data_IF_378087374916
#
_entry.id   IF_378087374916
#
_cell.length_a   1.000
_cell.length_b   1.000
_cell.length_c   1.000
_cell.angle_alpha   90.00
_cell.angle_beta   90.00
_cell.angle_gamma   90.00
#
_symmetry.space_group_name_H-M   'P 1'
#
loop_
_entity.id
_entity.type
_entity.pdbx_description
1 polymer ?
#
# COMPACT_ATOMS: atom_id res chain seq x y z
N UNK A 1 -15.99 -8.25 15.40
CA UNK A 1 -15.64 -7.40 14.16
C UNK A 1 -14.95 -8.66 13.29
N UNK A 2 -13.45 -8.64 13.66
CA UNK A 2 -12.63 -9.75 13.39
C UNK A 2 -12.65 -10.87 12.86
N UNK A 3 -13.67 -11.89 13.85
CA UNK A 3 -14.25 -12.69 14.09
C UNK A 3 -15.21 -13.02 12.53
N UNK A 4 -15.76 -12.09 12.69
CA UNK A 4 -17.15 -12.04 11.72
C UNK A 4 -16.55 -11.75 10.18
N UNK A 5 -15.51 -11.16 10.20
CA UNK A 5 -14.52 -11.71 8.64
C UNK A 5 -14.33 -12.61 8.27
N UNK A 6 -13.79 -13.24 9.59
CA UNK A 6 -13.09 -14.18 9.22
C UNK A 6 -14.29 -15.66 8.91
N UNK A 7 -15.21 -15.62 9.82
CA UNK A 7 -16.15 -16.29 9.48
C UNK A 7 -17.16 -16.18 7.65
N UNK A 8 -17.08 -15.17 7.42
CA UNK A 8 -17.78 -14.92 6.05
C UNK A 8 -16.68 -14.92 5.03
N UNK A 9 -15.21 -15.15 5.39
CA UNK A 9 -14.26 -15.46 4.28
C UNK A 9 -14.37 -17.40 4.41
N UNK A 10 -14.36 -17.72 5.28
CA UNK A 10 -14.50 -19.17 5.61
C UNK A 10 -15.63 -19.93 4.65
N UNK A 11 -16.81 -18.96 5.02
CA UNK A 11 -18.36 -19.87 4.15
C UNK A 11 -18.10 -19.34 3.15
N UNK A 12 -17.28 -18.29 2.44
CA UNK A 12 -17.25 -17.88 1.11
C UNK A 12 -16.01 -19.21 0.81
N UNK A 13 -15.35 -19.21 1.19
CA UNK A 13 -14.32 -20.25 0.46
C UNK A 13 -14.84 -21.55 0.37
N UNK A 14 -15.49 -22.29 1.20
CA UNK A 14 -16.49 -23.52 1.76
C UNK A 14 -17.09 -23.70 0.06
N UNK A 15 -17.90 -22.41 -0.18
CA UNK A 15 -18.90 -22.31 -1.33
C UNK A 15 -18.03 -22.45 -2.11
N UNK A 16 -17.22 -21.73 -2.23
CA UNK A 16 -16.22 -21.94 -3.56
C UNK A 16 -15.14 -23.29 -3.48
N UNK A 17 -15.23 -24.10 -2.81
CA UNK A 17 -14.95 -25.66 -2.83
C UNK A 17 -15.63 -26.36 -3.13
N UNK A 18 -16.82 -26.14 -2.32
CA UNK A 18 -18.26 -27.09 -3.27
C UNK A 18 -18.67 -26.94 -4.74
N UNK A 19 -18.07 -25.69 -4.96
CA UNK A 19 -18.52 -25.95 -6.61
C UNK A 19 -17.59 -26.26 -7.40
N UNK A 20 -15.71 -25.99 -7.11
CA UNK A 20 -15.08 -26.40 -7.92
C UNK A 20 -14.66 -28.30 -7.50
N UNK A 21 -15.27 -28.55 -6.59
CA UNK A 21 -15.14 -30.94 -6.08
C UNK A 21 -16.49 -31.39 -6.65
N UNK A 22 -17.26 -30.17 -7.74
CA UNK A 22 -18.20 -31.12 -8.22
C UNK A 22 -19.89 -30.54 -7.83
N UNK A 23 -19.67 -29.51 -8.30
CA UNK A 23 -20.96 -28.52 -8.30
C UNK A 23 -21.65 -29.51 -9.41
N UNK A 24 -23.51 -29.06 -8.95
CA UNK A 24 -24.86 -30.29 -9.47
C UNK A 24 -24.65 -30.11 -10.87
N UNK A 25 -24.61 -31.22 -11.61
CA UNK A 25 -23.87 -31.92 -12.61
C UNK A 25 -25.39 -31.42 -13.74
N UNK A 26 -26.03 -30.90 -13.32
CA UNK A 26 -27.37 -30.26 -14.40
C UNK A 26 -26.94 -29.14 -14.47
N UNK A 27 -25.81 -28.02 -13.74
CA UNK A 27 -25.54 -26.59 -14.11
C UNK A 27 -24.58 -26.82 -15.13
N UNK A 28 -24.84 -26.01 -16.19
CA UNK A 28 -23.52 -25.70 -17.57
C UNK A 28 -22.65 -25.43 -16.92
N UNK A 29 -21.30 -25.75 -17.19
CA UNK A 29 -19.87 -25.42 -17.00
C UNK A 29 -20.01 -23.60 -17.09
N UNK A 30 -20.50 -22.62 -18.16
CA UNK A 30 -20.54 -21.90 -17.77
C UNK A 30 -21.21 -21.08 -16.88
N UNK A 31 -22.73 -21.56 -16.08
CA UNK A 31 -23.50 -21.25 -14.80
C UNK A 31 -22.34 -21.21 -13.53
N UNK A 32 -21.76 -22.29 -13.50
CA UNK A 32 -20.54 -22.78 -12.46
C UNK A 32 -20.04 -21.71 -12.31
N UNK A 33 -18.99 -21.17 -13.95
CA UNK A 33 -17.76 -20.48 -13.78
C UNK A 33 -18.85 -19.38 -13.47
N UNK A 34 -19.34 -18.59 -13.68
CA UNK A 34 -20.66 -17.04 -13.36
C UNK A 34 -20.27 -17.27 -11.83
N UNK A 35 -20.67 -18.28 -11.30
CA UNK A 35 -21.19 -18.25 -10.02
C UNK A 35 -19.47 -18.20 -9.37
N UNK A 36 -18.63 -18.87 -9.59
CA UNK A 36 -17.50 -18.83 -9.40
C UNK A 36 -16.57 -17.53 -9.36
N UNK A 37 -16.42 -17.18 -10.33
CA UNK A 37 -16.32 -15.58 -10.94
C UNK A 37 -17.07 -14.48 -9.77
N UNK A 38 -18.49 -14.94 -9.56
CA UNK A 38 -19.04 -13.65 -8.53
C UNK A 38 -18.60 -14.26 -6.91
N UNK A 39 -18.04 -15.35 -6.42
CA UNK A 39 -17.32 -15.71 -5.40
C UNK A 39 -16.01 -15.53 -4.94
N UNK A 40 -15.81 -15.51 -6.16
CA UNK A 40 -13.97 -14.93 -6.23
C UNK A 40 -14.12 -13.56 -6.12
N UNK A 41 -15.24 -12.70 -6.62
CA UNK A 41 -15.14 -11.05 -6.55
C UNK A 41 -15.56 -10.49 -5.18
N UNK A 42 -16.50 -11.26 -4.17
CA UNK A 42 -16.94 -11.67 -2.76
C UNK A 42 -15.57 -11.78 -1.78
N UNK A 43 -15.02 -12.82 -2.28
CA UNK A 43 -13.68 -12.93 -0.94
C UNK A 43 -12.79 -11.94 -1.28
N UNK A 44 -12.32 -11.71 -2.78
CA UNK A 44 -11.78 -10.60 -2.74
C UNK A 44 -11.66 -9.10 -2.41
N UNK A 45 -13.36 -9.01 -1.83
CA UNK A 45 -13.46 -7.73 -1.14
C UNK A 45 -13.55 -8.16 -0.06
N UNK A 46 -13.95 -9.36 0.39
CA UNK A 46 -13.95 -9.51 2.11
C UNK A 46 -11.96 -9.38 2.40
N UNK A 47 -11.47 -10.32 1.51
CA UNK A 47 -9.87 -9.94 2.42
C UNK A 47 -9.41 -8.40 2.25
N UNK A 48 -9.70 -7.91 1.00
CA UNK A 48 -9.37 -6.60 1.07
C UNK A 48 -9.97 -5.81 2.38
N UNK A 49 -11.12 -5.57 3.22
CA UNK A 49 -11.55 -5.43 4.15
C UNK A 49 -10.68 -5.80 5.87
N UNK A 50 -10.83 -7.45 5.70
CA UNK A 50 -9.70 -7.66 6.32
C UNK A 50 -7.91 -7.23 6.32
N UNK A 51 -7.58 -6.86 4.86
CA UNK A 51 -6.39 -6.45 5.07
C UNK A 51 -5.93 -4.70 5.80
N UNK A 52 -6.87 -4.19 5.09
CA UNK A 52 -7.56 -2.39 5.69
C UNK A 52 -7.92 -2.42 7.13
N UNK A 53 -8.18 -3.62 7.70
CA UNK A 53 -8.43 -3.49 9.03
C UNK A 53 -7.40 -4.00 9.92
N UNK A 54 -6.36 -5.14 9.09
CA UNK A 54 -4.95 -5.05 9.75
C UNK A 54 -4.15 -3.90 9.83
N UNK A 55 -4.48 -2.95 8.86
CA UNK A 55 -3.53 -1.87 8.53
C UNK A 55 -3.65 -0.37 9.57
N UNK A 56 -4.76 -0.74 9.77
CA UNK A 56 -5.35 0.71 10.91
C UNK A 56 -5.06 0.01 12.36
N UNK A 57 -4.93 -1.18 12.72
CA UNK A 57 -4.43 -1.48 14.16
C UNK A 57 -2.58 -1.30 14.13
N UNK A 58 -2.81 -1.37 15.68
CA UNK A 58 -0.96 -0.92 16.09
C UNK A 58 0.01 -1.88 15.96
N UNK A 59 1.29 -1.96 15.97
CA UNK A 59 2.56 -3.33 15.65
C UNK A 59 1.80 -4.00 16.54
N UNK A 60 1.45 -3.88 17.98
CA UNK A 60 1.84 -4.85 19.02
C UNK A 60 0.53 -6.72 18.60
N UNK A 61 -1.13 -5.46 18.11
CA UNK A 61 -2.06 -6.22 18.08
C UNK A 61 -2.28 -6.85 16.43
N UNK A 62 -1.13 -6.50 15.35
CA UNK A 62 -0.96 -6.71 14.31
C UNK A 62 -0.33 -8.63 14.39
N UNK A 63 0.78 -8.54 14.82
CA UNK A 63 1.38 -9.48 14.78
C UNK A 63 0.53 -10.64 14.68
N UNK A 64 -0.24 -10.85 15.81
CA UNK A 64 -1.46 -12.40 16.21
C UNK A 64 -2.23 -12.94 14.70
N UNK A 65 -2.59 -11.62 13.89
CA UNK A 65 -3.79 -11.45 13.31
C UNK A 65 -2.75 -11.86 12.10
N UNK A 66 -1.47 -11.17 11.61
CA UNK A 66 -0.39 -11.81 10.37
C UNK A 66 -0.53 -13.03 10.14
N UNK A 67 -0.81 -13.69 10.94
CA UNK A 67 -0.86 -15.41 11.20
C UNK A 67 -1.92 -16.34 10.06
N UNK A 68 -2.85 -15.20 10.74
CA UNK A 68 -3.89 -15.64 9.98
C UNK A 68 -4.67 -15.06 8.62
N UNK A 69 -4.11 -13.85 8.14
CA UNK A 69 -4.23 -12.92 7.19
C UNK A 69 -2.99 -13.92 6.31
N UNK A 70 -2.28 -14.11 6.05
CA UNK A 70 -1.03 -15.08 5.60
C UNK A 70 -1.91 -16.44 5.15
N UNK A 71 -2.61 -16.99 6.16
CA UNK A 71 -3.68 -17.96 5.87
C UNK A 71 -4.49 -17.87 4.45
N UNK A 72 -5.63 -17.32 5.26
CA UNK A 72 -6.65 -16.29 4.12
C UNK A 72 -6.23 -16.10 2.73
N UNK A 73 -4.62 -15.67 2.71
CA UNK A 73 -4.19 -15.26 1.29
C UNK A 73 -3.71 -16.25 0.61
N UNK A 74 -3.12 -17.54 1.25
CA UNK A 74 -2.95 -18.63 0.62
C UNK A 74 -4.05 -19.46 0.16
N UNK A 75 -5.11 -19.39 0.83
CA UNK A 75 -6.30 -20.25 0.24
C UNK A 75 -6.73 -19.69 -0.34
N UNK A 76 -7.27 -18.00 -0.41
CA UNK A 76 -7.26 -17.72 -1.81
C UNK A 76 -6.43 -17.51 -3.43
N UNK A 77 -5.21 -17.79 -3.12
CA UNK A 77 -4.38 -17.75 -4.21
C UNK A 77 -4.72 -19.56 -5.09
N UNK A 78 -4.84 -20.54 -3.71
CA UNK A 78 -5.06 -22.16 -3.80
C UNK A 78 -6.42 -22.14 -4.87
N UNK A 79 -7.67 -21.48 -4.22
CA UNK A 79 -8.58 -21.27 -5.29
C UNK A 79 -8.44 -20.52 -6.44
N UNK A 80 -8.02 -19.36 -6.83
CA UNK A 80 -7.76 -18.93 -8.05
C UNK A 80 -7.59 -19.71 -8.91
N UNK A 81 -5.99 -20.07 -8.46
CA UNK A 81 -5.18 -21.53 -9.40
C UNK A 81 -6.26 -22.42 -9.84
N UNK A 82 -6.73 -23.38 -8.96
CA UNK A 82 -8.28 -24.09 -9.18
C UNK A 82 -9.03 -23.47 -10.62
N UNK A 83 -9.58 -22.53 -10.16
CA UNK A 83 -10.52 -21.83 -10.86
C UNK A 83 -9.88 -22.08 -12.23
N UNK A 84 -8.55 -21.20 -12.23
CA UNK A 84 -8.36 -21.20 -13.62
C UNK A 84 -8.20 -22.74 -14.56
N UNK A 85 -7.70 -23.11 -13.63
CA UNK A 85 -7.59 -24.69 -14.20
C UNK A 85 -9.09 -25.07 -14.92
N UNK A 86 -10.30 -25.04 -14.21
CA UNK A 86 -11.35 -25.23 -14.75
C UNK A 86 -12.31 -24.62 -16.00
N UNK A 87 -11.40 -23.53 -15.58
CA UNK A 87 -11.60 -22.55 -16.79
C UNK A 87 -10.92 -23.44 -18.53
N UNK A 88 -9.65 -23.62 -18.17
CA UNK A 88 -8.98 -24.19 -19.19
C UNK A 88 -9.45 -25.76 -19.95
N UNK A 89 -10.04 -26.45 -18.74
CA UNK A 89 -10.16 -28.06 -19.01
C UNK A 89 -11.78 -27.63 -19.81
N UNK A 90 -12.62 -26.63 -19.77
CA UNK A 90 -14.01 -27.00 -20.67
C UNK A 90 -13.22 -26.29 -21.97
N UNK A 91 -11.89 -26.19 -22.40
CA UNK A 91 -11.82 -25.37 -23.70
C UNK A 91 -11.47 -26.58 -24.64
N UNK A 92 -11.25 -27.76 -24.16
CA UNK A 92 -10.26 -29.02 -24.49
C UNK A 92 -11.21 -29.58 -25.89
N UNK A 93 -11.60 -29.35 -27.10
CA UNK A 93 -11.82 -30.24 -28.21
C UNK A 93 -12.48 -28.73 -29.60
N UNK A 94 -11.52 -28.29 -30.09
CA UNK A 94 -11.54 -27.88 -31.43
C UNK A 94 -10.60 -26.49 -31.97
N UNK A 95 -9.27 -26.82 -32.12
CA UNK A 95 -9.32 -25.90 -33.69
C UNK A 95 -8.50 -24.00 -33.02
N UNK A 96 -8.04 -24.08 -34.27
CA UNK A 96 -6.44 -23.33 -34.09
C UNK A 96 -6.47 -21.86 -33.38
N UNK A 97 -6.99 -21.50 -32.11
CA UNK A 97 -6.86 -20.15 -31.63
C UNK A 97 -5.75 -19.99 -30.72
N UNK A 98 -5.14 -21.30 -30.48
CA UNK A 98 -4.01 -21.51 -29.47
C UNK A 98 -2.96 -20.46 -29.77
N UNK A 99 -2.46 -20.45 -30.89
CA UNK A 99 -1.57 -19.56 -31.74
C UNK A 99 -1.66 -17.79 -31.08
N UNK A 100 -3.04 -17.82 -31.65
CA UNK A 100 -3.36 -16.43 -31.39
C UNK A 100 -3.96 -15.41 -30.40
N UNK A 101 -4.10 -16.88 -29.11
CA UNK A 101 -4.14 -16.35 -27.45
C UNK A 101 -2.56 -16.92 -27.11
N UNK A 102 -1.49 -17.42 -27.59
CA UNK A 102 -0.45 -17.36 -26.87
C UNK A 102 0.51 -16.04 -27.47
N UNK A 103 0.30 -15.44 -28.54
CA UNK A 103 0.37 -14.39 -29.04
C UNK A 103 0.18 -12.79 -28.24
N UNK A 104 -2.02 -13.13 -28.18
CA UNK A 104 -2.09 -12.31 -26.97
C UNK A 104 -1.33 -12.37 -25.87
N UNK A 105 -1.06 -13.39 -25.45
CA UNK A 105 -0.63 -13.30 -24.00
C UNK A 105 0.74 -12.71 -23.83
N UNK A 106 1.73 -13.14 -25.21
CA UNK A 106 3.44 -12.39 -25.40
C UNK A 106 2.87 -10.88 -25.58
N UNK A 107 2.06 -10.42 -26.01
CA UNK A 107 1.71 -8.77 -26.61
C UNK A 107 1.67 -8.36 -25.11
N UNK A 108 0.71 -8.96 -24.20
CA UNK A 108 0.14 -8.50 -23.17
C UNK A 108 1.55 -8.17 -22.08
N UNK A 109 2.27 -9.28 -22.14
CA UNK A 109 3.47 -9.72 -21.40
C UNK A 109 4.79 -8.42 -21.79
N UNK A 110 4.75 -8.62 -23.30
CA UNK A 110 6.17 -7.12 -23.41
C UNK A 110 5.35 -5.61 -23.38
N UNK A 111 3.93 -5.55 -23.30
CA UNK A 111 3.58 -4.06 -22.56
C UNK A 111 3.53 -4.22 -20.95
N UNK A 112 3.26 -5.02 -20.38
CA UNK A 112 3.74 -5.13 -18.87
C UNK A 112 5.47 -5.04 -18.54
N UNK A 113 5.82 -5.51 -19.74
CA UNK A 113 7.61 -5.32 -19.67
C UNK A 113 7.94 -3.76 -19.41
N UNK A 114 7.28 -3.33 -20.43
CA UNK A 114 7.67 -1.75 -20.85
C UNK A 114 7.25 -0.67 -20.03
N UNK A 115 5.69 -1.19 -19.37
CA UNK A 115 5.26 -0.59 -18.52
C UNK A 115 5.71 -0.50 -17.31
N UNK A 116 6.82 -1.65 -16.89
CA UNK A 116 7.12 -2.04 -15.39
C UNK A 116 8.50 -1.39 -15.55
N UNK A 117 9.08 -1.12 -16.53
CA UNK A 117 10.46 -0.28 -16.70
C UNK A 117 10.41 0.64 -16.92
N UNK A 118 9.51 1.52 -17.42
CA UNK A 118 9.07 2.64 -17.19
C UNK A 118 8.90 3.23 -15.88
N UNK A 119 7.84 2.45 -15.33
CA UNK A 119 7.75 2.66 -13.44
C UNK A 119 8.86 2.33 -13.08
N UNK A 120 10.11 1.95 -12.67
CA UNK A 120 11.39 1.34 -12.53
C UNK A 120 11.85 2.81 -12.60
N UNK A 121 11.94 3.29 -14.06
CA UNK A 121 12.76 4.68 -14.48
C UNK A 121 11.97 5.80 -13.57
N UNK A 122 10.56 6.00 -13.61
CA UNK A 122 10.00 7.04 -12.66
C UNK A 122 10.06 7.23 -11.33
N UNK A 123 10.18 5.68 -10.77
CA UNK A 123 10.63 5.97 -9.12
C UNK A 123 12.50 5.88 -9.07
N UNK A 124 13.14 5.67 -10.21
CA UNK A 124 14.33 6.21 -9.65
C UNK A 124 14.42 7.79 -10.22
N UNK A 125 13.95 8.15 -11.17
CA UNK A 125 13.65 9.95 -10.74
C UNK A 125 12.98 10.35 -9.79
N UNK A 126 12.16 9.79 -9.29
CA UNK A 126 11.41 10.17 -8.15
C UNK A 126 12.42 10.27 -6.81
N UNK A 127 13.22 9.17 -6.61
CA UNK A 127 14.21 9.18 -6.14
C UNK A 127 15.10 9.92 -5.83
N UNK A 128 15.95 10.44 -7.18
CA UNK A 128 16.32 11.33 -7.54
C UNK A 128 16.48 12.64 -7.11
N UNK A 129 14.45 13.05 -6.76
CA UNK A 129 14.16 14.60 -6.91
C UNK A 129 13.72 14.68 -5.17
N UNK A 130 14.02 13.49 -4.60
CA UNK A 130 13.26 12.96 -3.22
C UNK A 130 14.95 13.34 -2.61
N UNK A 131 15.93 12.57 -2.60
CA UNK A 131 17.42 12.87 -2.12
C UNK A 131 17.50 14.59 -2.59
N UNK A 132 17.56 15.23 -3.53
CA UNK A 132 17.76 16.81 -3.67
C UNK A 132 16.54 18.08 -2.97
N UNK A 133 15.49 17.02 -2.44
CA UNK A 133 14.77 17.64 -1.13
C UNK A 133 15.46 17.78 -0.45
N UNK A 134 15.83 16.61 0.27
CA UNK A 134 15.96 16.36 1.37
C UNK A 134 17.07 17.03 1.61
N UNK A 135 18.42 16.96 1.09
CA UNK A 135 19.32 17.61 1.13
C UNK A 135 19.24 19.22 1.13
N UNK A 136 18.00 19.65 0.36
CA UNK A 136 18.06 20.51 -0.18
C UNK A 136 17.17 21.39 1.42
N UNK A 137 16.18 20.68 2.43
CA UNK A 137 15.69 21.03 3.52
C UNK A 137 16.66 20.83 4.98
N UNK A 138 17.50 20.10 4.63
CA UNK A 138 18.79 19.76 5.68
C UNK A 138 19.34 21.15 5.74
N UNK A 139 20.42 22.00 4.57
CA UNK A 139 21.31 22.71 4.29
C UNK A 139 20.21 24.02 5.28
N UNK A 140 18.83 24.28 4.73
CA UNK A 140 17.85 25.00 5.04
C UNK A 140 17.48 25.02 6.83
N UNK A 141 17.52 23.81 7.35
CA UNK A 141 17.47 23.79 8.83
C UNK A 141 18.62 24.19 9.43
N UNK A 142 19.59 23.61 8.34
CA UNK A 142 21.22 24.52 8.97
C UNK A 142 21.06 25.85 9.29
N UNK A 143 20.77 26.23 8.38
CA UNK A 143 20.85 27.86 8.10
C UNK A 143 19.69 28.44 9.40
N UNK A 144 18.71 28.07 9.39
CA UNK A 144 17.62 28.71 10.38
C UNK A 144 18.49 28.17 11.71
N UNK A 145 18.54 26.89 12.47
CA UNK A 145 19.43 26.90 13.36
C UNK A 145 20.64 27.76 13.67
N UNK A 146 21.81 28.31 12.34
CA UNK A 146 22.71 29.46 12.70
C UNK A 146 21.87 30.96 12.95
N UNK A 147 20.70 31.32 12.05
CA UNK A 147 20.24 32.60 12.21
C UNK A 147 19.88 32.47 13.59
N UNK A 148 19.18 31.17 14.32
CA UNK A 148 18.32 31.69 15.16
C UNK A 148 19.28 31.66 16.19
N UNK A 149 20.39 31.00 16.43
CA UNK A 149 21.51 31.23 17.00
C UNK A 149 22.36 32.76 17.51
N UNK A 150 22.28 33.09 16.13
CA UNK A 150 22.82 34.53 16.11
C UNK A 150 21.65 35.60 16.46
N UNK A 151 20.44 35.40 16.08
CA UNK A 151 19.07 36.72 16.85
C UNK A 151 19.03 36.09 18.04
N UNK A 152 19.34 34.85 18.91
CA UNK A 152 19.59 34.77 20.30
C UNK A 152 20.58 36.10 20.62
N UNK A 153 21.73 35.98 19.93
CA UNK A 153 23.26 36.49 20.50
C UNK A 153 22.89 38.05 20.36
N UNK A 154 21.90 38.40 19.17
CA UNK A 154 21.65 39.79 19.21
C UNK A 154 20.73 40.68 19.95
N UNK A 155 19.81 39.87 20.05
CA UNK A 155 18.77 39.96 21.05
C UNK A 155 19.60 40.00 22.68
N UNK A 156 20.28 39.55 23.06
CA UNK A 156 21.46 39.44 24.45
C UNK A 156 21.91 40.65 24.56
N UNK A 157 22.75 40.75 23.10
CA UNK A 157 23.60 42.06 23.53
C UNK A 157 22.66 43.46 23.42
N UNK A 158 21.54 43.24 22.70
CA UNK A 158 20.52 44.70 22.98
C UNK A 158 20.06 44.68 24.49
N UNK A 159 19.91 43.23 25.10
CA UNK A 159 19.30 43.65 26.20
C UNK A 159 20.34 44.24 26.98
N UNK A 160 21.53 44.17 27.02
CA UNK A 160 22.25 44.10 27.98
C UNK A 160 23.01 46.41 27.08
N UNK A 161 22.71 46.48 26.40
CA UNK A 161 22.72 47.48 25.85
C UNK A 161 21.73 48.83 26.51
N UNK A 162 20.27 47.77 25.95
CA UNK A 162 19.37 49.06 27.35
C UNK A 162 19.86 48.95 28.72
N UNK A 163 20.52 47.74 29.30
CA UNK A 163 20.81 48.33 30.60
C UNK A 163 21.72 48.92 30.88
N UNK A 164 22.69 49.26 30.02
CA UNK A 164 23.82 50.30 30.07
C UNK A 164 22.87 51.43 29.57
N UNK A 165 22.14 51.62 28.76
CA UNK A 165 21.05 52.50 28.39
C UNK A 165 20.64 53.60 29.47
N UNK A 166 19.79 52.54 30.31
CA UNK A 166 19.07 52.80 31.37
C UNK A 166 20.08 53.27 32.49
N UNK A 167 20.94 52.85 33.14
CA UNK A 167 22.50 53.21 33.91
C UNK A 167 22.56 54.44 33.35
N UNK A 168 22.81 55.09 32.37
CA UNK A 168 23.80 56.38 32.10
C UNK A 168 22.18 56.97 32.17
N UNK A 169 21.06 56.78 31.67
CA UNK A 169 20.25 57.21 31.63
C UNK A 169 19.90 57.97 33.29
N UNK A 170 20.12 57.26 33.97
CA UNK A 170 19.95 57.27 35.79
C UNK A 170 20.84 58.55 36.00
N UNK A 171 22.01 57.76 35.62
CA UNK A 171 23.39 58.77 36.44
C UNK A 171 22.95 60.09 35.63
N UNK A 172 22.52 60.34 34.62
CA UNK A 172 22.72 61.95 33.72
C UNK A 172 21.32 62.28 34.59
N UNK A 173 20.36 61.76 35.18
CA UNK A 173 18.96 62.69 35.49
C UNK A 173 19.57 62.82 37.11
N UNK A 174 20.74 62.50 37.61
CA UNK A 174 20.49 62.61 38.64
C UNK A 174 20.06 61.67 39.70
N UNK A 175 19.22 60.57 39.35
CA UNK A 175 18.73 59.68 40.26
C UNK A 175 19.20 58.64 41.12
N UNK A 176 20.36 58.47 41.95
CA UNK A 176 20.64 57.91 42.83
C UNK A 176 19.50 56.55 43.45
#
# INVERSE_FOLDING_TARGET
MWADYLSEFASLHEDAERILAGGDPSEGVEVRQQKLDALMKKMKRCFSSLEMNVRSLQPRERQPLEASLMNCRRQFTDIERRTLLLREGSRGSGQPSASKSRQNTLEKLKKGSSQLEESLRLAAEAEGVGESALCSLYVQRETLSRTMTRTKDVQRNMDEADTIVTKMSKWWNGIW
#
